data_IF_373714998018
#
_entry.id   IF_373714998018
#
_cell.length_a   1.000
_cell.length_b   1.000
_cell.length_c   1.000
_cell.angle_alpha   90.00
_cell.angle_beta   90.00
_cell.angle_gamma   90.00
#
_symmetry.space_group_name_H-M   'P 1'
#
loop_
_entity.id
_entity.type
_entity.pdbx_description
1 polymer ?
#
# COMPACT_ATOMS: atom_id res chain seq x y z
N UNK A 1 1.31 12.51 -33.08
CA UNK A 1 0.11 12.55 -32.54
C UNK A 1 0.83 12.18 -31.00
N UNK A 2 0.61 12.92 -29.97
CA UNK A 2 0.84 12.64 -28.87
C UNK A 2 -0.25 11.94 -27.89
N UNK A 3 0.03 10.56 -27.04
CA UNK A 3 -0.80 10.14 -26.55
C UNK A 3 -0.26 10.19 -24.97
N UNK A 4 -0.74 11.08 -23.96
CA UNK A 4 -0.39 11.72 -22.43
C UNK A 4 -0.94 10.28 -21.98
N UNK A 5 0.23 9.57 -21.11
CA UNK A 5 0.06 8.66 -20.37
C UNK A 5 0.15 9.36 -18.94
N UNK A 6 -1.49 10.64 -18.82
CA UNK A 6 -1.51 10.79 -17.32
C UNK A 6 -3.08 10.36 -17.41
N UNK A 7 -3.18 9.25 -16.16
CA UNK A 7 -4.40 9.16 -15.95
C UNK A 7 -4.44 9.21 -14.51
N UNK A 8 -4.55 10.44 -13.79
CA UNK A 8 -4.80 10.55 -12.46
C UNK A 8 -5.61 9.82 -11.96
N UNK A 9 -5.55 8.98 -10.84
CA UNK A 9 -6.35 8.63 -10.32
C UNK A 9 -8.20 9.55 -9.73
N UNK A 10 -8.97 9.08 -10.97
CA UNK A 10 -10.07 9.53 -10.64
C UNK A 10 -10.32 10.08 -9.27
N UNK A 11 -10.56 11.13 -8.57
CA UNK A 11 -11.35 11.80 -7.79
C UNK A 11 -12.76 11.12 -7.95
N UNK A 12 -13.03 10.46 -7.03
CA UNK A 12 -14.58 9.96 -6.62
C UNK A 12 -14.69 8.33 -7.12
N UNK A 13 -13.66 7.15 -7.24
CA UNK A 13 -14.36 6.07 -7.01
C UNK A 13 -15.49 5.49 -6.52
N UNK A 14 -16.58 5.92 -6.78
CA UNK A 14 -17.97 5.36 -6.22
C UNK A 14 -18.15 3.63 -6.39
N UNK A 15 -17.70 3.77 -7.18
CA UNK A 15 -18.53 1.64 -7.67
C UNK A 15 -16.88 0.75 -7.69
N UNK A 16 -16.76 -0.13 -6.83
CA UNK A 16 -15.99 -0.74 -6.28
C UNK A 16 -15.69 -2.43 -7.70
N UNK A 17 -15.28 -3.02 -8.06
CA UNK A 17 -15.14 -4.47 -8.24
C UNK A 17 -14.89 -5.35 -7.24
N UNK A 18 -15.75 -5.79 -6.67
CA UNK A 18 -15.37 -6.62 -5.79
C UNK A 18 -16.59 -6.59 -4.23
N UNK A 19 -16.41 -7.86 -4.04
CA UNK A 19 -17.82 -7.87 -2.59
C UNK A 19 -17.17 -8.82 -1.51
N UNK A 20 -16.83 -8.29 -0.57
CA UNK A 20 -16.72 -8.63 0.96
C UNK A 20 -17.31 -10.37 1.39
N UNK A 21 -18.46 -10.06 0.58
CA UNK A 21 -19.36 -10.59 1.36
C UNK A 21 -19.62 -12.22 0.24
N UNK A 22 -18.59 -12.08 -1.14
CA UNK A 22 -18.47 -13.52 -2.47
C UNK A 22 -17.96 -14.49 -2.02
N UNK A 23 -18.21 -15.66 -1.51
CA UNK A 23 -17.02 -16.70 -1.67
C UNK A 23 -17.60 -17.81 -2.42
N UNK A 24 -16.49 -18.56 -2.75
CA UNK A 24 -16.28 -19.50 -3.71
C UNK A 24 -16.08 -21.13 -2.66
N UNK A 25 -17.05 -22.00 -3.04
CA UNK A 25 -16.30 -23.52 -2.44
C UNK A 25 -16.55 -24.57 -3.15
N UNK A 26 -15.27 -24.84 -4.31
CA UNK A 26 -15.41 -25.41 -5.07
C UNK A 26 -16.31 -24.67 -6.24
N UNK A 27 -16.96 -25.91 -6.31
CA UNK A 27 -18.19 -24.66 -7.92
C UNK A 27 -19.43 -24.17 -7.31
N UNK A 28 -19.58 -24.29 -5.78
CA UNK A 28 -20.45 -23.19 -5.33
C UNK A 28 -20.42 -21.85 -4.84
N UNK A 29 -21.23 -21.14 -5.87
CA UNK A 29 -20.68 -19.61 -5.05
C UNK A 29 -21.91 -19.23 -4.34
N UNK A 30 -21.26 -18.09 -3.84
CA UNK A 30 -22.25 -17.66 -2.05
C UNK A 30 -22.25 -16.48 -1.91
N UNK A 31 -22.76 -15.78 -1.70
CA UNK A 31 -23.30 -14.61 -0.78
C UNK A 31 -23.27 -14.75 1.06
N UNK A 32 -22.48 -14.10 1.66
CA UNK A 32 -22.53 -14.35 3.25
C UNK A 32 -23.08 -12.77 3.70
N UNK A 33 -23.65 -11.87 3.00
CA UNK A 33 -24.32 -11.11 3.53
C UNK A 33 -24.94 -10.87 5.05
N UNK A 34 -25.19 -9.69 5.63
CA UNK A 34 -25.63 -10.02 7.29
C UNK A 34 -26.05 -11.41 7.52
N UNK A 35 -24.60 -12.24 7.58
CA UNK A 35 -24.49 -13.32 8.24
C UNK A 35 -25.16 -14.42 7.92
N UNK A 36 -25.72 -14.42 6.75
CA UNK A 36 -26.66 -15.29 6.07
C UNK A 36 -26.02 -15.76 4.71
N UNK A 37 -26.35 -17.34 4.33
CA UNK A 37 -25.62 -17.79 3.38
C UNK A 37 -26.77 -18.15 2.23
N UNK A 38 -26.44 -17.44 0.94
CA UNK A 38 -27.19 -17.57 -0.60
C UNK A 38 -26.36 -17.81 -1.25
N UNK A 39 -27.03 -18.96 -2.09
CA UNK A 39 -26.53 -19.05 -3.23
C UNK A 39 -26.54 -18.37 -4.34
N UNK A 40 -25.32 -17.58 -5.09
CA UNK A 40 -25.41 -16.50 -5.86
C UNK A 40 -25.02 -17.19 -7.37
N UNK A 41 -25.40 -16.08 -8.51
CA UNK A 41 -24.56 -16.43 -9.91
C UNK A 41 -23.90 -15.12 -9.79
N UNK A 42 -22.67 -15.28 -9.62
CA UNK A 42 -21.70 -14.11 -10.21
C UNK A 42 -21.46 -13.91 -11.18
N UNK A 43 -21.50 -12.89 -11.38
CA UNK A 43 -20.95 -12.07 -13.03
C UNK A 43 -20.05 -11.25 -12.54
N UNK A 44 -18.93 -10.84 -13.06
CA UNK A 44 -18.24 -9.78 -13.15
C UNK A 44 -18.59 -8.87 -14.15
N UNK A 45 -19.12 -7.49 -13.78
CA UNK A 45 -19.50 -6.34 -14.62
C UNK A 45 -19.00 -5.51 -14.38
N UNK A 46 -18.51 -4.55 -16.00
CA UNK A 46 -17.95 -2.99 -15.80
C UNK A 46 -18.79 -1.92 -15.05
N UNK A 47 -17.98 -1.40 -14.19
CA UNK A 47 -18.59 -0.57 -13.75
C UNK A 47 -19.30 0.70 -14.74
N UNK A 48 -18.30 0.96 -15.40
CA UNK A 48 -18.91 1.93 -16.86
C UNK A 48 -20.13 1.48 -17.49
N UNK A 49 -21.11 0.73 -16.99
CA UNK A 49 -22.38 0.30 -17.14
C UNK A 49 -23.29 1.63 -15.73
N UNK A 50 -22.58 1.52 -15.05
CA UNK A 50 -23.26 2.03 -13.85
C UNK A 50 -22.96 4.04 -13.73
N UNK A 51 -22.30 4.25 -14.38
CA UNK A 51 -21.71 5.62 -14.21
C UNK A 51 -22.35 6.31 -13.82
N UNK A 52 -23.64 6.88 -14.16
CA UNK A 52 -25.11 7.41 -13.22
C UNK A 52 -25.29 7.38 -11.86
N UNK A 53 -24.53 5.98 -11.54
CA UNK A 53 -24.48 5.77 -9.96
C UNK A 53 -24.04 6.39 -8.90
N UNK A 54 -24.67 7.34 -8.43
CA UNK A 54 -24.01 7.80 -7.66
C UNK A 54 -23.93 7.79 -6.08
N UNK A 55 -25.30 7.92 -5.90
CA UNK A 55 -26.06 7.32 -4.72
C UNK A 55 -26.77 6.33 -4.01
N UNK A 56 -26.84 5.76 -3.17
CA UNK A 56 -28.37 4.58 -2.95
C UNK A 56 -29.56 4.89 -3.43
N UNK A 57 -29.98 5.74 -3.93
CA UNK A 57 -31.34 6.23 -3.84
C UNK A 57 -31.52 5.87 -5.51
N UNK A 58 -30.52 5.76 -6.39
CA UNK A 58 -30.30 5.73 -7.82
C UNK A 58 -30.47 4.13 -7.72
N UNK A 59 -29.66 3.02 -6.73
CA UNK A 59 -29.93 1.58 -7.12
C UNK A 59 -30.89 1.13 -7.37
N UNK A 60 -32.13 1.13 -7.11
CA UNK A 60 -33.27 0.52 -7.11
C UNK A 60 -33.78 0.55 -9.04
N UNK A 61 -32.83 1.00 -9.63
CA UNK A 61 -33.09 1.19 -11.11
C UNK A 61 -32.18 0.14 -11.35
N UNK A 62 -31.36 -0.22 -10.80
CA UNK A 62 -29.89 -1.00 -11.54
C UNK A 62 -29.93 -1.98 -10.52
N UNK A 63 -31.10 -2.75 -9.26
CA UNK A 63 -31.57 -3.78 -9.29
C UNK A 63 -31.80 -4.59 -10.06
N UNK A 64 -31.47 -6.32 -9.93
CA UNK A 64 -31.49 -7.63 -10.45
C UNK A 64 -32.91 -7.74 -10.30
N UNK A 65 -33.33 -8.26 -10.98
CA UNK A 65 -35.05 -8.95 -10.48
C UNK A 65 -34.77 -10.42 -10.23
N UNK A 66 -33.56 -11.20 -10.28
CA UNK A 66 -33.18 -12.24 -10.03
C UNK A 66 -32.05 -11.97 -8.25
N UNK A 67 -33.11 -12.59 -7.34
CA UNK A 67 -32.68 -12.32 -6.39
C UNK A 67 -31.06 -13.11 -6.07
N UNK A 68 -30.97 -14.27 -6.63
CA UNK A 68 -29.49 -14.69 -7.07
C UNK A 68 -28.67 -14.10 -7.72
N UNK A 69 -28.63 -13.25 -8.65
CA UNK A 69 -27.81 -12.38 -9.10
C UNK A 69 -26.92 -11.97 -8.43
N UNK A 70 -25.73 -11.51 -8.68
CA UNK A 70 -24.58 -10.86 -7.92
C UNK A 70 -23.51 -10.36 -9.04
N UNK A 71 -23.32 -9.00 -9.00
CA UNK A 71 -22.43 -8.21 -10.45
C UNK A 71 -21.75 -7.99 -9.68
N UNK A 72 -20.93 -8.80 -8.82
CA UNK A 72 -19.72 -8.46 -7.94
C UNK A 72 -19.26 -6.63 -7.96
N UNK A 73 -20.13 -6.29 -7.43
CA UNK A 73 -20.16 -4.25 -7.92
C UNK A 73 -21.13 -3.98 -6.59
N UNK A 74 -19.85 -3.33 -5.72
CA UNK A 74 -20.55 -2.47 -4.67
C UNK A 74 -20.23 -1.06 -5.07
N UNK A 75 -21.60 -0.57 -4.41
CA UNK A 75 -21.31 1.34 -3.97
C UNK A 75 -20.66 1.82 -3.16
N UNK A 76 -20.36 2.82 -3.20
CA UNK A 76 -19.77 3.44 -1.82
C UNK A 76 -20.60 4.80 -1.25
N UNK A 77 -21.35 4.75 -0.89
CA UNK A 77 -21.93 5.66 -1.23
C UNK A 77 -21.79 6.76 0.13
N UNK A 78 -20.91 7.77 -0.11
CA UNK A 78 -19.82 8.29 0.67
C UNK A 78 -20.98 9.38 1.55
N UNK A 79 -21.89 9.96 1.56
CA UNK A 79 -23.19 10.74 1.71
C UNK A 79 -23.88 9.75 2.97
N UNK A 80 -24.24 8.68 3.00
CA UNK A 80 -24.38 7.88 3.90
C UNK A 80 -23.71 7.68 4.74
N UNK A 81 -22.14 6.68 4.03
CA UNK A 81 -21.00 6.45 4.67
C UNK A 81 -20.82 5.34 4.85
N UNK A 82 -22.06 4.19 4.06
CA UNK A 82 -21.89 3.19 4.00
C UNK A 82 -21.88 2.39 2.88
N UNK A 83 -21.97 0.99 2.44
CA UNK A 83 -21.69 0.51 1.28
C UNK A 83 -22.67 -0.74 1.12
N UNK A 84 -22.95 -0.36 -0.58
CA UNK A 84 -24.18 -1.07 -0.82
C UNK A 84 -23.84 -2.31 -1.89
N UNK A 85 -24.52 -3.26 -2.08
CA UNK A 85 -24.88 -4.51 -2.94
C UNK A 85 -25.35 -3.34 -4.09
N UNK A 86 -24.95 -3.46 -5.55
CA UNK A 86 -25.41 -2.77 -6.99
C UNK A 86 -26.36 -4.17 -7.21
N UNK A 87 -26.54 -5.01 -7.01
CA UNK A 87 -27.52 -6.29 -7.79
C UNK A 87 -28.25 -5.98 -7.02
N UNK A 88 -28.67 -6.29 -5.55
CA UNK A 88 -29.62 -6.75 -4.45
C UNK A 88 -30.08 -5.41 -3.80
N UNK A 89 -29.29 -3.54 -4.24
CA UNK A 89 -29.72 -2.87 -3.73
C UNK A 89 -29.93 -2.73 -1.47
N UNK A 90 -29.02 -3.63 -1.46
CA UNK A 90 -29.14 -3.70 -0.25
C UNK A 90 -27.33 -3.53 0.95
N UNK A 91 -27.68 -2.68 2.15
CA UNK A 91 -26.64 -2.41 2.69
C UNK A 91 -25.56 -3.91 3.00
N UNK A 92 -24.11 -3.28 2.49
CA UNK A 92 -23.47 -4.58 3.23
C UNK A 92 -22.77 -4.59 4.51
N UNK A 93 -23.01 -5.66 5.18
CA UNK A 93 -22.73 -5.76 6.30
C UNK A 93 -22.32 -7.37 6.83
N UNK A 94 -21.68 -7.48 7.43
CA UNK A 94 -20.79 -8.28 7.78
C UNK A 94 -20.63 -8.49 9.72
N UNK A 95 -21.15 -9.63 10.74
CA UNK A 95 -21.06 -9.69 11.51
C UNK A 95 -22.30 -9.34 12.50
N UNK A 96 -23.31 -8.86 11.75
CA UNK A 96 -24.12 -7.60 11.70
C UNK A 96 -24.06 -6.05 11.68
N UNK A 97 -22.63 -5.85 11.41
CA UNK A 97 -22.18 -4.37 11.81
C UNK A 97 -22.20 -4.19 9.86
N UNK A 98 -22.68 -2.89 9.91
CA UNK A 98 -22.64 -2.28 8.05
C UNK A 98 -21.61 -1.93 8.36
N UNK A 99 -20.42 -2.42 6.96
CA UNK A 99 -19.77 -2.10 6.39
C UNK A 99 -19.89 -0.61 5.60
N UNK A 100 -18.84 0.05 6.22
CA UNK A 100 -18.32 1.52 6.35
C UNK A 100 -17.75 1.78 5.09
N UNK A 101 -17.86 2.93 4.60
CA UNK A 101 -16.87 3.31 2.62
C UNK A 101 -15.48 3.46 3.15
N UNK A 102 -15.87 4.55 4.68
CA UNK A 102 -13.73 4.29 5.20
C UNK A 102 -13.28 3.26 5.18
N UNK A 103 -14.19 1.84 5.62
CA UNK A 103 -13.14 0.64 5.80
C UNK A 103 -12.90 0.40 4.87
N UNK A 104 -13.80 0.20 3.53
CA UNK A 104 -13.52 -0.24 2.22
C UNK A 104 -12.23 0.46 1.84
N UNK A 105 -12.25 1.76 1.66
CA UNK A 105 -11.21 2.75 1.07
C UNK A 105 -9.85 2.54 1.77
N UNK A 106 -9.88 2.07 2.83
CA UNK A 106 -8.92 1.57 3.56
C UNK A 106 -8.34 -0.01 3.26
N UNK A 107 -8.64 -0.89 2.55
CA UNK A 107 -9.12 -2.27 2.28
C UNK A 107 -8.88 -2.26 0.98
N UNK A 108 -8.91 -1.55 -0.22
CA UNK A 108 -8.75 -0.97 -1.17
C UNK A 108 -7.41 -0.48 -1.28
N UNK A 109 -6.91 0.07 -0.84
CA UNK A 109 -5.35 1.03 -0.40
C UNK A 109 -4.37 -0.53 -0.18
N UNK A 110 -4.66 -1.60 0.58
CA UNK A 110 -4.27 -2.57 1.38
C UNK A 110 -4.13 -3.30 -0.26
N UNK A 111 -5.63 -4.08 -0.61
CA UNK A 111 -5.13 -4.77 -1.37
C UNK A 111 -4.18 -4.68 -3.18
N UNK A 112 -4.44 -3.30 -3.13
CA UNK A 112 -4.06 -2.96 -4.26
C UNK A 112 -2.70 -2.62 -4.73
N UNK A 113 -1.91 -2.38 -2.93
CA UNK A 113 -1.07 -2.22 -2.58
C UNK A 113 -0.10 -4.00 -2.60
N UNK A 114 -0.77 -4.95 -2.39
CA UNK A 114 -0.31 -6.81 -1.96
C UNK A 114 -1.18 -6.91 -3.28
N UNK A 115 -1.44 -7.02 -4.28
CA UNK A 115 -1.89 -7.90 -5.27
C UNK A 115 -2.08 -6.88 -6.56
N UNK A 116 -1.45 -7.55 -7.58
CA UNK A 116 -1.35 -7.01 -8.85
C UNK A 116 -2.38 -7.73 -9.25
N UNK A 117 -3.66 -7.84 -9.62
CA UNK A 117 -4.61 -8.46 -10.45
C UNK A 117 -4.76 -8.05 -11.77
N UNK A 118 -4.71 -8.86 -12.74
CA UNK A 118 -4.44 -8.16 -13.91
C UNK A 118 -6.17 -7.55 -14.77
N UNK A 119 -7.05 -7.98 -14.48
CA UNK A 119 -8.49 -7.49 -14.72
C UNK A 119 -9.05 -6.55 -13.89
N UNK A 120 -8.01 -5.74 -12.54
CA UNK A 120 -8.94 -4.86 -12.17
C UNK A 120 -9.67 -5.16 -10.76
N UNK A 121 -10.18 -6.49 -10.77
CA UNK A 121 -11.32 -7.00 -10.24
C UNK A 121 -10.53 -7.29 -8.78
N UNK A 122 -10.71 -6.86 -7.48
CA UNK A 122 -10.15 -7.09 -5.98
C UNK A 122 -10.62 -8.46 -5.80
N UNK A 123 -9.89 -8.98 -5.02
CA UNK A 123 -9.99 -10.21 -4.75
C UNK A 123 -11.14 -9.47 -3.19
N UNK A 124 -11.97 -10.48 -3.28
CA UNK A 124 -13.11 -10.80 -2.90
C UNK A 124 -12.83 -11.36 -1.01
N UNK A 125 -11.98 -12.20 -1.19
CA UNK A 125 -11.29 -12.56 0.01
C UNK A 125 -10.70 -11.80 0.53
N UNK A 126 -9.76 -11.39 0.13
CA UNK A 126 -8.75 -10.49 0.63
C UNK A 126 -9.61 -9.30 1.45
N UNK A 127 -10.61 -8.64 0.63
CA UNK A 127 -11.45 -7.59 1.48
C UNK A 127 -11.90 -7.94 2.27
N UNK A 128 -12.54 -9.44 2.39
CA UNK A 128 -13.12 -9.79 3.54
C UNK A 128 -12.36 -9.55 4.76
N UNK A 129 -11.01 -10.80 4.53
CA UNK A 129 -10.39 -11.20 5.79
C UNK A 129 -9.66 -9.61 6.61
N UNK A 130 -9.53 -8.50 5.40
CA UNK A 130 -9.27 -7.12 6.09
C UNK A 130 -10.16 -7.07 6.76
N UNK A 131 -11.23 -6.46 6.33
CA UNK A 131 -12.68 -6.01 7.24
C UNK A 131 -12.61 -6.89 8.44
N UNK A 132 -12.39 -7.92 8.34
CA UNK A 132 -12.66 -9.14 9.84
C UNK A 132 -11.48 -8.78 10.28
N UNK A 133 -10.28 -8.60 10.01
CA UNK A 133 -9.46 -8.54 11.03
C UNK A 133 -9.18 -7.00 11.39
N UNK A 134 -9.26 -6.13 10.66
CA UNK A 134 -8.91 -4.73 11.07
C UNK A 134 -10.37 -3.77 10.89
N UNK A 135 -11.55 -4.15 10.04
CA UNK A 135 -12.60 -3.43 10.35
C UNK A 135 -13.37 -3.12 11.58
N UNK A 136 -13.68 -2.36 12.07
CA UNK A 136 -14.60 -2.28 13.54
C UNK A 136 -15.72 -3.52 13.73
N UNK A 137 -15.92 -4.22 12.65
CA UNK A 137 -16.73 -5.42 12.53
C UNK A 137 -15.91 -5.98 13.15
N UNK A 138 -14.58 -6.51 13.85
CA UNK A 138 -13.96 -7.42 14.65
C UNK A 138 -13.56 -6.99 15.58
N UNK A 139 -14.21 -5.84 16.60
CA UNK A 139 -13.79 -5.56 17.83
C UNK A 139 -14.18 -6.28 19.00
N UNK A 140 -15.21 -7.21 18.73
CA UNK A 140 -15.72 -8.44 19.68
C UNK A 140 -15.61 -9.83 19.32
N UNK A 141 -14.46 -10.25 18.24
CA UNK A 141 -14.21 -11.92 17.75
C UNK A 141 -12.71 -12.17 18.04
N UNK A 142 -11.96 -11.53 18.38
CA UNK A 142 -10.70 -11.64 18.25
C UNK A 142 -10.09 -11.44 19.55
N UNK A 143 -8.95 -12.73 20.32
CA UNK A 143 -8.60 -12.39 21.38
C UNK A 143 -7.45 -11.45 21.26
N UNK A 144 -6.70 -10.39 22.22
CA UNK A 144 -5.66 -9.20 21.64
C UNK A 144 -4.65 -10.37 21.25
N UNK A 145 -4.71 -12.01 21.85
CA UNK A 145 -3.47 -12.46 21.54
C UNK A 145 -3.71 -13.11 19.41
N UNK A 146 -4.79 -13.09 19.40
CA UNK A 146 -5.31 -13.28 17.77
C UNK A 146 -5.30 -11.94 16.77
N UNK A 147 -5.36 -11.22 17.76
CA UNK A 147 -5.18 -9.84 17.05
C UNK A 147 -4.44 -9.20 16.73
N UNK A 148 -3.06 -9.48 17.62
CA UNK A 148 -1.67 -9.28 17.76
C UNK A 148 -0.90 -10.10 16.38
N UNK A 149 -1.47 -11.39 16.20
CA UNK A 149 -1.11 -12.12 15.33
C UNK A 149 -0.89 -11.79 13.60
N UNK A 150 -2.58 -11.68 13.80
CA UNK A 150 -2.54 -10.76 11.92
C UNK A 150 -2.31 -9.37 11.88
N UNK A 151 -2.34 -8.99 12.90
CA UNK A 151 -1.44 -7.46 12.59
C UNK A 151 -0.21 -7.70 12.39
N UNK A 152 0.40 -8.41 12.85
CA UNK A 152 2.32 -9.45 12.47
C UNK A 152 2.35 -9.65 11.61
N UNK A 153 1.64 -10.46 10.72
CA UNK A 153 1.05 -11.15 9.82
C UNK A 153 1.07 -10.13 8.62
N UNK A 154 -0.03 -9.10 9.08
CA UNK A 154 -0.06 -8.18 8.00
C UNK A 154 0.58 -7.61 7.71
N UNK A 155 2.03 -6.77 9.03
CA UNK A 155 2.88 -5.67 9.08
C UNK A 155 3.79 -6.39 8.12
N UNK A 156 4.06 -7.92 8.49
CA UNK A 156 5.22 -8.58 7.71
C UNK A 156 4.76 -8.84 6.19
N UNK A 157 3.82 -8.99 5.81
CA UNK A 157 3.44 -8.71 4.32
C UNK A 157 3.33 -7.58 3.46
N UNK A 158 3.03 -6.99 4.09
CA UNK A 158 3.49 -5.37 3.70
C UNK A 158 4.85 -4.60 3.35
N UNK A 159 5.96 -4.91 4.79
CA UNK A 159 7.45 -4.91 4.55
C UNK A 159 7.81 -5.81 3.39
N UNK A 160 7.56 -6.87 3.52
CA UNK A 160 8.16 -8.20 2.63
C UNK A 160 7.97 -7.57 1.03
N UNK A 161 6.68 -6.69 1.16
CA UNK A 161 6.12 -6.41 -0.56
C UNK A 161 7.06 -5.07 -0.64
N UNK A 162 7.26 -4.47 0.13
CA UNK A 162 7.91 -3.42 0.17
C UNK A 162 9.65 -3.22 -0.04
N UNK A 163 10.19 -4.27 0.59
CA UNK A 163 11.58 -4.93 0.35
C UNK A 163 11.89 -5.27 -1.14
N UNK A 164 10.47 -6.51 -1.51
CA UNK A 164 10.46 -7.01 -2.85
C UNK A 164 10.80 -5.38 -4.13
N UNK A 165 10.02 -4.84 -3.53
CA UNK A 165 9.70 -3.54 -4.54
C UNK A 165 11.05 -2.23 -4.60
N UNK A 166 11.85 -2.49 -3.75
CA UNK A 166 13.07 -1.79 -3.38
C UNK A 166 14.13 -2.50 -4.01
N UNK A 167 14.03 -3.70 -3.54
CA UNK A 167 15.27 -4.44 -3.84
C UNK A 167 15.23 -4.93 -5.36
N UNK A 168 13.82 -4.81 -6.20
CA UNK A 168 13.68 -5.06 -7.44
C UNK A 168 13.67 -7.02 -7.42
N UNK A 169 13.55 -7.28 -6.75
CA UNK A 169 13.15 -8.46 -6.57
C UNK A 169 12.11 -9.50 -7.46
N UNK A 170 12.62 -10.37 -8.37
CA UNK A 170 11.54 -11.11 -9.45
C UNK A 170 11.23 -12.09 -8.62
N UNK A 171 9.59 -12.51 -8.23
CA UNK A 171 8.74 -13.23 -7.43
C UNK A 171 9.09 -14.81 -8.23
N UNK A 172 9.73 -15.16 -8.98
CA UNK A 172 9.75 -16.55 -9.70
C UNK A 172 10.88 -17.12 -8.51
N UNK A 173 11.40 -17.11 -7.78
CA UNK A 173 11.83 -18.21 -6.90
C UNK A 173 11.55 -18.08 -5.38
N UNK A 174 11.82 -18.87 -4.94
CA UNK A 174 11.11 -19.43 -3.47
C UNK A 174 12.00 -18.52 -2.31
N UNK A 175 11.38 -18.61 -0.92
CA UNK A 175 11.32 -17.46 0.16
C UNK A 175 12.60 -17.72 0.71
N UNK A 176 13.81 -18.46 0.81
CA UNK A 176 14.97 -19.05 0.64
C UNK A 176 16.25 -18.37 0.00
N UNK A 177 15.48 -17.90 -1.04
CA UNK A 177 16.28 -16.83 -2.01
C UNK A 177 15.65 -15.59 -1.77
N UNK A 178 14.81 -14.98 -1.60
CA UNK A 178 14.48 -13.95 -1.42
C UNK A 178 15.25 -13.16 -0.17
N UNK A 179 15.60 -13.81 1.04
CA UNK A 179 16.44 -13.68 1.75
C UNK A 179 17.76 -13.22 1.65
N UNK A 180 18.48 -14.14 0.74
CA UNK A 180 19.68 -14.06 0.06
C UNK A 180 20.03 -13.11 -0.60
N UNK A 181 18.88 -12.45 -1.31
CA UNK A 181 18.21 -10.97 -1.67
C UNK A 181 18.91 -9.96 -1.58
N UNK A 182 17.74 -9.66 -0.42
CA UNK A 182 17.66 -8.72 0.63
C UNK A 182 18.99 -8.80 1.16
N UNK A 183 20.05 -9.93 1.60
CA UNK A 183 21.27 -9.39 2.00
C UNK A 183 22.47 -8.61 0.77
N UNK A 184 21.89 -9.46 -0.48
CA UNK A 184 22.86 -8.39 -1.54
C UNK A 184 22.70 -7.78 -1.34
N UNK A 185 21.85 -6.90 -1.36
CA UNK A 185 20.84 -5.37 -1.35
C UNK A 185 21.53 -5.05 -0.45
N UNK A 186 21.43 -5.26 0.87
CA UNK A 186 22.19 -4.58 1.90
C UNK A 186 23.38 -4.53 2.03
N UNK A 187 24.03 -5.50 1.27
CA UNK A 187 25.67 -4.85 1.06
C UNK A 187 25.68 -4.00 -0.07
N UNK A 188 24.97 -3.81 -1.23
CA UNK A 188 25.16 -2.69 -2.22
C UNK A 188 24.64 -1.86 -1.38
N UNK A 189 23.79 -1.13 -0.69
CA UNK A 189 23.36 -0.22 -0.07
C UNK A 189 24.84 0.37 1.13
N UNK A 190 25.28 -0.70 1.67
CA UNK A 190 26.30 -0.46 2.32
C UNK A 190 27.39 0.10 2.24
N UNK A 191 27.66 -0.30 0.76
CA UNK A 191 29.02 -0.12 -0.07
C UNK A 191 28.71 1.34 -0.83
N UNK A 192 27.70 1.48 -1.14
CA UNK A 192 27.25 2.91 -1.49
C UNK A 192 27.30 4.28 -0.53
N UNK A 193 27.31 4.19 0.68
CA UNK A 193 27.32 5.13 2.32
C UNK A 193 28.66 5.34 2.35
N UNK A 194 30.12 4.13 1.76
CA UNK A 194 31.43 4.40 1.63
C UNK A 194 31.48 5.40 0.75
N UNK A 195 30.85 5.37 0.13
CA UNK A 195 31.00 5.90 -1.06
C UNK A 195 30.67 7.06 -0.91
N UNK A 196 29.52 7.64 -0.40
CA UNK A 196 28.79 8.86 -0.09
C UNK A 196 29.84 9.20 0.78
N UNK A 197 30.00 8.72 1.79
CA UNK A 197 31.47 8.98 2.76
C UNK A 197 32.39 9.51 2.59
N UNK A 198 33.21 9.40 1.68
CA UNK A 198 33.80 9.70 0.83
C UNK A 198 34.04 10.65 0.04
N UNK A 199 32.65 11.01 -0.81
CA UNK A 199 32.09 12.00 -1.44
C UNK A 199 31.84 13.61 -0.51
N UNK A 200 31.68 13.13 0.66
CA UNK A 200 31.11 14.31 1.06
C UNK A 200 32.78 14.98 2.00
N UNK A 201 33.83 13.81 2.15
CA UNK A 201 34.93 14.12 2.67
C UNK A 201 35.76 14.90 1.58
N UNK A 202 35.66 14.75 0.21
CA UNK A 202 36.63 15.58 -0.93
C UNK A 202 35.91 16.70 -1.30
N UNK A 203 34.34 16.89 -0.94
CA UNK A 203 33.74 17.95 -1.18
C UNK A 203 33.73 19.18 -0.45
N UNK A 204 33.95 18.71 1.28
CA UNK A 204 34.67 19.38 1.70
C UNK A 204 35.71 20.15 2.29
N UNK A 205 37.15 18.84 1.27
CA UNK A 205 38.35 19.36 1.34
C UNK A 205 38.26 19.95 0.21
N UNK A 206 37.70 20.36 -0.71
CA UNK A 206 37.16 20.91 -2.10
C UNK A 206 36.95 22.48 -2.10
N UNK A 207 36.46 22.72 -0.77
CA UNK A 207 35.41 24.02 -0.41
C UNK A 207 34.41 24.03 -1.23
N UNK A 208 33.83 23.09 -1.48
CA UNK A 208 32.19 23.17 -2.42
C UNK A 208 30.99 23.67 -1.83
N UNK A 209 30.35 24.60 -2.75
CA UNK A 209 29.22 24.65 -1.79
C UNK A 209 28.60 24.06 -0.52
N UNK A 210 27.95 24.51 0.53
CA UNK A 210 27.78 23.82 1.81
C UNK A 210 25.87 23.32 0.91
N UNK A 211 25.44 23.80 0.29
CA UNK A 211 23.88 23.06 -0.28
C UNK A 211 24.05 21.97 -1.13
N UNK A 212 25.67 21.40 -1.85
CA UNK A 212 25.74 20.28 -2.68
C UNK A 212 26.41 19.24 -1.42
N UNK A 213 27.46 19.52 -0.26
CA UNK A 213 27.42 18.60 0.80
C UNK A 213 26.54 18.88 1.93
N UNK A 214 25.03 19.48 1.79
CA UNK A 214 23.58 18.87 2.20
C UNK A 214 23.12 18.07 1.70
N UNK A 215 22.87 18.01 0.16
CA UNK A 215 22.47 17.63 -0.76
C UNK A 215 22.99 15.90 -0.61
N UNK A 216 24.79 15.51 -0.51
CA UNK A 216 25.13 14.20 -0.54
C UNK A 216 24.54 14.06 0.72
N UNK A 217 24.90 14.45 1.85
CA UNK A 217 24.48 14.07 3.10
C UNK A 217 23.18 13.25 3.50
N UNK A 218 21.90 14.18 2.53
CA UNK A 218 20.80 13.74 2.73
C UNK A 218 20.41 12.13 2.09
N UNK A 219 21.42 12.54 0.85
CA UNK A 219 21.45 11.04 0.26
C UNK A 219 21.48 10.03 1.04
N UNK A 220 23.17 10.17 1.56
CA UNK A 220 23.70 9.19 2.77
C UNK A 220 22.50 8.55 4.03
N UNK A 221 21.65 9.89 4.12
CA UNK A 221 21.14 9.61 5.30
C UNK A 221 19.95 8.91 4.77
N UNK A 222 19.72 8.93 3.45
CA UNK A 222 18.51 8.23 2.67
C UNK A 222 18.45 6.83 2.91
N UNK A 223 20.08 6.31 2.81
CA UNK A 223 20.57 5.26 2.44
C UNK A 223 20.68 4.12 3.33
N UNK A 224 21.40 4.70 4.83
CA UNK A 224 21.17 4.55 5.87
C UNK A 224 19.46 4.28 6.66
N UNK A 225 18.58 5.11 5.86
CA UNK A 225 17.15 4.49 6.39
C UNK A 225 16.68 3.50 5.63
N UNK A 226 16.90 3.39 4.44
CA UNK A 226 16.44 2.11 3.73
C UNK A 226 17.48 0.83 4.39
N UNK A 227 18.57 1.00 4.71
CA UNK A 227 19.38 -0.04 5.07
C UNK A 227 18.39 -0.66 6.22
N UNK A 228 18.42 0.43 7.45
CA UNK A 228 17.39 -0.18 8.33
C UNK A 228 16.25 -0.67 8.50
N UNK A 229 15.07 -0.22 7.43
CA UNK A 229 14.73 -0.65 7.02
C UNK A 229 14.36 -2.34 6.67
N UNK A 230 14.90 -2.57 5.07
CA UNK A 230 15.51 -4.22 4.77
C UNK A 230 16.02 -4.39 6.17
N UNK A 231 16.91 -4.57 7.19
CA UNK A 231 17.12 -5.14 8.13
C UNK A 231 16.18 -5.11 9.25
N UNK A 232 15.15 -4.49 9.46
CA UNK A 232 14.25 -4.89 9.89
C UNK A 232 12.72 -5.80 9.61
N UNK A 233 12.91 -5.86 8.39
CA UNK A 233 12.27 -6.61 7.36
C UNK A 233 12.67 -8.13 7.38
N UNK A 234 14.13 -8.23 7.53
CA UNK A 234 14.88 -9.27 7.54
C UNK A 234 14.29 -9.74 8.71
N UNK A 235 14.58 -9.08 10.28
CA UNK A 235 14.46 -9.60 11.33
C UNK A 235 12.72 -9.74 11.79
N UNK A 236 12.07 -9.74 10.95
CA UNK A 236 10.30 -10.06 10.92
C UNK A 236 10.22 -11.54 11.21
N UNK A 237 11.37 -12.73 10.54
CA UNK A 237 11.38 -14.01 10.09
C UNK A 237 12.02 -14.40 11.48
N UNK A 238 12.78 -13.98 12.07
CA UNK A 238 13.61 -14.56 13.38
C UNK A 238 12.94 -14.98 14.44
N UNK A 239 12.80 -16.43 14.35
CA UNK A 239 11.47 -17.01 15.95
C UNK A 239 12.34 -16.66 16.97
N UNK A 240 13.80 -16.61 17.09
CA UNK A 240 14.30 -16.08 17.94
C UNK A 240 14.25 -14.85 18.61
N UNK A 241 13.21 -13.39 18.06
CA UNK A 241 13.39 -12.54 17.91
C UNK A 241 11.67 -12.15 18.56
N UNK A 242 11.48 -12.32 20.16
CA UNK A 242 9.97 -11.83 20.46
C UNK A 242 10.19 -10.72 20.67
N UNK A 243 10.00 -9.78 19.70
CA UNK A 243 9.64 -8.50 19.15
C UNK A 243 8.47 -8.41 19.03
N UNK A 244 7.69 -7.32 19.83
CA UNK A 244 6.15 -6.64 20.04
C UNK A 244 5.77 -6.50 18.42
N UNK A 245 5.00 -7.47 17.87
CA UNK A 245 4.24 -6.93 16.59
C UNK A 245 4.02 -5.37 16.15
N UNK A 246 3.39 -4.40 17.56
CA UNK A 246 3.28 -2.98 17.39
C UNK A 246 4.29 -2.65 17.57
N UNK A 247 5.28 -2.36 18.39
CA UNK A 247 6.73 -2.05 18.34
C UNK A 247 7.56 -2.36 16.91
N UNK A 248 7.54 -2.79 16.32
CA UNK A 248 8.18 -3.32 14.94
C UNK A 248 7.24 -2.51 14.39
N UNK A 249 5.87 -2.29 13.99
CA UNK A 249 4.97 -1.49 13.15
C UNK A 249 5.59 0.05 13.23
N UNK A 250 5.40 0.65 14.38
CA UNK A 250 5.53 1.57 15.03
C UNK A 250 7.33 2.51 14.44
N UNK A 251 7.93 1.00 14.72
CA UNK A 251 9.67 1.60 13.83
C UNK A 251 9.62 1.66 12.87
N UNK A 252 8.70 0.88 11.72
CA UNK A 252 8.37 1.02 10.82
C UNK A 252 8.21 2.17 9.95
N UNK A 253 6.88 2.56 10.53
CA UNK A 253 6.18 3.56 10.31
C UNK A 253 7.26 5.13 10.69
N UNK A 254 7.85 4.96 11.78
CA UNK A 254 8.68 6.11 11.72
C UNK A 254 10.37 6.30 11.14
N UNK A 255 10.40 4.68 10.64
CA UNK A 255 11.64 5.29 9.54
C UNK A 255 11.14 5.46 8.17
N UNK A 256 10.18 4.94 8.10
CA UNK A 256 9.15 5.76 6.52
C UNK A 256 8.79 6.90 6.61
N UNK A 257 7.94 7.09 7.76
CA UNK A 257 8.38 8.86 7.58
C UNK A 257 9.34 9.64 7.67
N UNK A 258 10.92 9.30 8.46
CA UNK A 258 11.93 9.62 7.83
C UNK A 258 12.99 9.70 6.64
N UNK A 259 12.14 8.70 6.02
CA UNK A 259 12.34 8.08 4.34
C UNK A 259 11.47 9.69 3.78
N UNK A 260 10.64 9.75 3.97
CA UNK A 260 9.32 10.82 3.12
C UNK A 260 10.33 12.52 3.22
N UNK A 261 10.32 12.13 4.88
CA UNK A 261 11.29 13.90 4.89
C UNK A 261 12.24 13.79 4.24
N UNK A 262 12.93 12.72 4.29
CA UNK A 262 14.96 13.30 3.70
C UNK A 262 14.13 12.69 2.07
N UNK A 263 13.33 12.28 1.57
CA UNK A 263 13.60 12.56 0.42
C UNK A 263 12.85 14.29 -0.49
N UNK A 264 11.93 14.49 0.55
CA UNK A 264 11.62 15.74 -0.05
C UNK A 264 12.58 17.14 0.35
N UNK A 265 13.55 16.79 1.26
CA UNK A 265 14.59 17.82 1.53
C UNK A 265 15.38 17.26 0.43
N UNK A 266 15.82 16.26 -0.15
CA UNK A 266 16.52 15.75 -1.31
C UNK A 266 15.96 16.44 -2.67
N UNK A 267 14.67 16.31 -2.44
CA UNK A 267 13.96 17.26 -3.57
C UNK A 267 14.38 18.52 -3.71
N UNK A 268 14.16 19.60 -2.52
CA UNK A 268 13.85 20.94 -2.50
C UNK A 268 15.38 20.86 -2.75
N UNK A 269 16.49 20.77 -2.18
CA UNK A 269 17.95 21.01 -2.22
C UNK A 269 18.26 21.05 -4.00
N UNK A 270 17.92 19.70 -4.02
CA UNK A 270 18.17 19.23 -6.01
C UNK A 270 17.59 20.14 -6.76
N UNK A 271 16.20 20.95 -6.56
CA UNK A 271 15.26 22.08 -7.16
C UNK A 271 16.67 23.48 -7.03
N UNK A 272 17.02 23.57 -5.63
CA UNK A 272 17.60 25.24 -5.39
C UNK A 272 18.90 24.80 -5.89
N UNK A 273 19.90 23.79 -6.57
CA UNK A 273 21.11 23.83 -7.34
C UNK A 273 20.87 23.61 -8.49
N UNK A 274 19.60 23.38 -9.11
CA UNK A 274 19.17 23.18 -10.38
C UNK A 274 18.86 24.98 -10.75
N UNK A 275 18.48 25.77 -10.18
CA UNK A 275 17.95 27.15 -10.42
C UNK A 275 18.65 28.13 -10.15
N UNK A 276 20.08 27.74 -9.54
CA UNK A 276 21.34 28.43 -9.66
C UNK A 276 22.10 28.10 -10.58
N UNK A 277 22.17 27.16 -11.28
CA UNK A 277 23.26 27.00 -12.55
C UNK A 277 24.87 26.39 -11.89
N UNK A 278 24.37 25.87 -10.76
CA UNK A 278 25.72 26.03 -10.13
C UNK A 278 26.30 24.67 -10.48
N UNK A 279 25.66 23.46 -10.84
CA UNK A 279 26.35 22.42 -11.06
C UNK A 279 26.58 22.34 -12.97
N UNK A 280 27.82 21.30 -12.70
CA UNK A 280 28.41 20.58 -13.95
C UNK A 280 27.19 20.18 -14.80
N UNK A 281 26.98 19.92 -15.92
CA UNK A 281 25.99 18.61 -16.85
C UNK A 281 25.63 17.72 -16.05
N UNK A 282 27.14 17.09 -15.65
CA UNK A 282 27.28 15.47 -15.53
C UNK A 282 26.49 15.30 -14.34
N UNK A 283 26.23 16.05 -13.54
CA UNK A 283 25.99 15.91 -12.17
C UNK A 283 24.49 16.38 -12.02
N UNK A 284 23.78 17.34 -13.23
CA UNK A 284 22.33 17.54 -13.44
C UNK A 284 22.12 16.50 -14.26
N UNK A 285 22.49 15.27 -14.63
CA UNK A 285 22.04 14.65 -15.15
C UNK A 285 22.02 13.64 -14.59
N UNK A 286 22.83 12.94 -13.97
CA UNK A 286 22.84 12.27 -12.34
C UNK A 286 21.48 12.27 -11.70
N UNK A 287 21.33 13.73 -11.08
CA UNK A 287 20.75 13.88 -10.17
C UNK A 287 19.22 14.12 -10.66
N UNK A 288 18.65 14.12 -11.98
CA UNK A 288 17.57 13.69 -12.70
C UNK A 288 17.48 12.60 -12.57
N UNK A 289 18.54 11.73 -12.91
CA UNK A 289 18.12 10.27 -13.06
C UNK A 289 17.87 9.75 -11.91
N UNK A 290 18.30 10.31 -10.68
CA UNK A 290 18.13 9.91 -9.35
C UNK A 290 16.89 10.53 -8.43
N UNK A 291 16.00 11.65 -9.06
CA UNK A 291 14.85 12.06 -8.91
C UNK A 291 13.73 11.46 -9.60
N UNK A 292 13.89 10.31 -10.64
CA UNK A 292 12.91 10.09 -10.94
C UNK A 292 12.77 8.60 -10.09
N UNK A 293 14.40 8.24 -10.17
CA UNK A 293 14.16 6.89 -8.69
C UNK A 293 13.46 6.83 -8.08
N UNK A 294 13.75 8.41 -7.59
CA UNK A 294 13.44 8.75 -5.86
C UNK A 294 11.47 8.94 -5.89
N UNK A 295 11.51 9.27 -6.74
CA UNK A 295 9.80 9.47 -7.02
C UNK A 295 8.72 8.47 -6.89
N UNK A 296 9.36 7.03 -7.55
CA UNK A 296 9.10 6.01 -7.42
C UNK A 296 8.86 5.21 -5.52
N UNK A 297 9.98 6.04 -5.06
CA UNK A 297 10.25 4.93 -3.93
C UNK A 297 9.85 5.73 -2.71
N UNK A 298 9.86 7.47 -3.09
CA UNK A 298 9.06 8.28 -2.41
C UNK A 298 7.23 7.87 -2.39
N UNK A 299 6.52 7.51 -3.39
CA UNK A 299 5.50 7.19 -3.28
C UNK A 299 5.08 5.87 -2.75
N UNK A 300 6.21 4.64 -2.96
CA UNK A 300 5.53 3.49 -2.40
C UNK A 300 5.77 3.39 -0.05
N UNK A 301 6.68 4.59 0.03
CA UNK A 301 6.75 4.84 1.45
C UNK A 301 5.83 5.66 1.91
N UNK A 302 5.04 6.65 1.13
CA UNK A 302 4.04 7.23 1.34
C UNK A 302 2.67 6.19 1.57
N UNK A 303 2.85 5.36 0.77
CA UNK A 303 1.38 4.10 0.49
C UNK A 303 1.40 3.25 1.67
N UNK A 304 3.15 3.06 2.58
CA UNK A 304 3.37 2.31 3.49
C UNK A 304 2.28 2.95 4.62
N UNK A 305 3.08 4.21 4.81
CA UNK A 305 2.69 5.15 6.02
C UNK A 305 1.09 5.31 5.94
N UNK A 306 0.86 5.54 5.20
CA UNK A 306 -0.74 5.84 5.39
C UNK A 306 -1.60 4.38 5.03
N UNK A 307 -1.14 3.08 5.25
CA UNK A 307 -1.50 1.78 5.42
C UNK A 307 -1.34 1.64 6.67
N UNK A 308 0.01 1.77 7.65
CA UNK A 308 0.52 1.48 8.92
C UNK A 308 -0.47 2.73 10.02
N UNK A 309 -0.47 3.53 9.51
CA UNK A 309 -0.92 4.74 10.27
C UNK A 309 -2.61 4.56 11.04
N UNK A 310 -3.11 4.23 9.66
CA UNK A 310 -4.56 3.32 9.95
C UNK A 310 -4.83 2.24 10.54
N UNK A 311 -3.59 1.75 11.07
CA UNK A 311 -4.02 0.24 12.17
C UNK A 311 -3.14 0.81 13.57
N UNK A 312 -1.88 1.68 13.74
CA UNK A 312 -1.54 1.97 14.41
C UNK A 312 -3.02 2.97 15.59
N UNK A 313 -3.72 4.30 15.08
CA UNK A 313 -5.00 4.86 15.00
C UNK A 313 -6.03 3.35 15.59
N UNK A 314 -6.24 2.28 15.24
CA UNK A 314 -7.09 1.69 15.55
C UNK A 314 -6.74 0.48 16.58
N UNK A 315 -5.13 0.26 16.56
CA UNK A 315 -4.42 -0.37 18.24
C UNK A 315 -4.39 0.35 19.32
N UNK A 316 -4.66 2.15 19.35
CA UNK A 316 -4.55 2.38 20.43
C UNK A 316 -6.05 2.98 20.86
#
# INVERSE_FOLDING_TARGET
MNTDPNILPDEHVHLVRGCPCYREFGEEKVCLNSDSVFPINAISVDPSFFVKLVSKDQLGAFQSNNKNMCYLLMLLDRNEGFCYCVSQNQRISINKKDVKVSEIDSALQFVTSTEKSRDGVLCSDCLYRYLRTLGESSVDFLTDSEREEIIATYVRELATNLAVQLSNYETSEGVSDFNDHLWKYLREINRSRSHWASMILNLKKTEAEDELVELIEAYSTLARLESVFIFQVLSLDDPDNETDPLSSLRFMVGTSEKVISVSNSIRELTNRLMELNALPDKIQEMLSKHSEARKATEYKFSNLVSALHKIDARTT
#
